data_IF_211093851031
#
_entry.id   IF_211093851031
#
_cell.length_a   1.000
_cell.length_b   1.000
_cell.length_c   1.000
_cell.angle_alpha   90.00
_cell.angle_beta   90.00
_cell.angle_gamma   90.00
#
_symmetry.space_group_name_H-M   'P 1'
#
loop_
_entity.id
_entity.type
_entity.pdbx_description
1 polymer ?
#
# COMPACT_ATOMS: atom_id res chain seq x y z
N UNK A 1 -8.92 -16.74 22.38
CA UNK A 1 -8.30 -16.69 21.04
C UNK A 1 -8.20 -15.33 20.44
N UNK A 2 -6.92 -14.26 21.27
CA UNK A 2 -7.27 -13.53 20.17
C UNK A 2 -6.33 -13.64 18.80
N UNK A 3 -7.67 -13.87 18.03
CA UNK A 3 -7.74 -13.72 16.42
C UNK A 3 -6.84 -12.76 15.99
N UNK A 4 -5.77 -12.52 16.29
CA UNK A 4 -4.80 -11.60 15.56
C UNK A 4 -5.11 -11.91 13.99
N UNK A 5 -6.89 -11.53 13.12
CA UNK A 5 -7.19 -11.87 12.22
C UNK A 5 -6.86 -10.52 11.22
N UNK A 6 -6.18 -10.72 10.50
CA UNK A 6 -4.93 -9.97 9.79
C UNK A 6 -5.55 -8.70 9.09
N UNK A 7 -6.63 -7.84 9.85
CA UNK A 7 -7.57 -6.90 8.93
C UNK A 7 -7.48 -6.66 7.29
N UNK A 8 -6.53 -7.07 6.86
CA UNK A 8 -6.31 -7.33 5.41
C UNK A 8 -6.13 -8.77 4.68
N UNK A 9 -7.36 -9.36 3.51
CA UNK A 9 -6.55 -10.34 2.76
C UNK A 9 -5.35 -10.26 1.99
N UNK A 10 -5.19 -9.02 1.69
CA UNK A 10 -3.60 -8.88 1.23
C UNK A 10 -3.63 -6.83 1.50
N UNK A 11 -2.45 -6.85 1.59
CA UNK A 11 -1.85 -5.16 1.30
C UNK A 11 -0.50 -5.27 0.82
N UNK A 12 -0.54 -4.58 -0.21
CA UNK A 12 0.93 -4.70 -1.16
C UNK A 12 1.02 -2.90 -1.15
N UNK A 13 2.59 -2.60 -0.86
CA UNK A 13 2.94 -0.84 -0.60
C UNK A 13 3.68 -1.25 -1.08
N UNK A 14 4.18 -0.48 -1.90
CA UNK A 14 5.78 -0.62 -2.98
C UNK A 14 5.65 1.10 -3.22
N UNK A 15 6.74 1.60 -2.49
CA UNK A 15 7.64 2.63 -2.71
C UNK A 15 8.90 2.47 -3.78
N UNK A 16 8.79 3.57 -4.28
CA UNK A 16 9.69 3.96 -5.38
C UNK A 16 10.26 5.10 -5.89
N UNK A 17 11.53 5.14 -5.57
CA UNK A 17 12.50 5.89 -5.71
C UNK A 17 13.07 6.79 -7.06
N UNK A 18 12.57 7.35 -8.40
CA UNK A 18 13.29 7.47 -9.15
C UNK A 18 13.51 9.17 -9.24
N UNK A 19 15.18 9.04 -10.48
CA UNK A 19 15.45 10.41 -11.05
C UNK A 19 14.24 11.53 -10.91
N UNK A 20 14.35 12.95 -10.71
CA UNK A 20 13.13 13.74 -11.18
C UNK A 20 13.86 14.35 -12.12
N UNK A 21 12.26 15.13 -12.39
CA UNK A 21 13.13 15.81 -13.95
C UNK A 21 13.94 17.21 -14.31
N UNK A 22 14.33 17.21 -12.96
CA UNK A 22 15.22 18.39 -12.60
C UNK A 22 16.31 17.48 -11.60
N UNK A 23 18.18 18.47 -11.92
CA UNK A 23 18.77 17.49 -11.30
C UNK A 23 18.59 18.09 -9.70
N UNK A 24 19.15 16.94 -8.58
CA UNK A 24 18.95 17.31 -7.56
C UNK A 24 17.19 16.92 -6.56
N UNK A 25 16.58 16.43 -7.81
CA UNK A 25 15.13 16.09 -7.46
C UNK A 25 14.95 14.77 -7.61
N UNK A 26 14.14 13.98 -7.03
CA UNK A 26 13.67 12.25 -7.04
C UNK A 26 12.11 12.98 -7.02
N UNK A 27 11.90 11.89 -7.65
CA UNK A 27 10.18 11.23 -7.77
C UNK A 27 9.71 10.01 -6.87
N UNK A 28 8.89 10.20 -5.63
CA UNK A 28 8.33 9.39 -5.30
C UNK A 28 7.03 9.02 -5.89
N UNK A 29 6.79 7.47 -6.34
CA UNK A 29 5.85 6.91 -6.69
C UNK A 29 5.56 5.73 -5.48
N UNK A 30 4.00 5.84 -5.41
CA UNK A 30 3.40 4.84 -4.58
C UNK A 30 2.59 4.32 -4.70
N UNK A 31 2.62 3.01 -4.26
CA UNK A 31 1.18 2.23 -4.98
C UNK A 31 0.90 1.26 -3.61
N UNK A 32 -0.06 1.60 -3.40
CA UNK A 32 -0.99 0.91 -2.22
C UNK A 32 -2.26 0.34 -2.74
N UNK A 33 -2.26 -1.51 -2.44
CA UNK A 33 -3.71 -2.09 -3.38
C UNK A 33 -3.66 -2.94 -1.95
N UNK A 34 -4.93 -2.95 -1.66
CA UNK A 34 -5.35 -3.35 -0.68
C UNK A 34 -7.09 -4.14 -0.65
N UNK A 35 -7.13 -5.59 0.38
CA UNK A 35 -8.68 -5.99 0.71
C UNK A 35 -8.61 -6.26 1.61
N UNK A 36 -9.58 -5.97 2.34
CA UNK A 36 -10.37 -5.95 3.60
C UNK A 36 -10.55 -7.45 4.00
N UNK A 37 -10.36 -8.10 4.93
CA UNK A 37 -11.38 -9.42 5.40
C UNK A 37 -12.45 -8.98 5.69
N UNK A 38 -13.06 -7.35 5.96
CA UNK A 38 -14.31 -7.32 6.63
C UNK A 38 -14.96 -7.06 5.52
N UNK A 39 -16.25 -8.22 5.63
CA UNK A 39 -17.71 -7.80 4.57
C UNK A 39 -18.31 -6.43 5.13
N UNK A 40 -18.15 -5.76 6.07
CA UNK A 40 -18.64 -4.60 6.03
C UNK A 40 -17.41 -3.54 5.07
N UNK A 41 -16.97 -3.33 4.69
CA UNK A 41 -15.86 -2.81 3.65
C UNK A 41 -15.62 -3.60 2.08
N UNK A 42 -16.64 -4.00 1.72
CA UNK A 42 -16.60 -4.66 0.49
C UNK A 42 -17.36 -3.14 -0.53
N UNK A 43 -16.30 -2.45 -1.07
CA UNK A 43 -16.23 -2.19 -2.37
C UNK A 43 -16.16 -2.81 -3.46
#
# INVERSE_FOLDING_TARGET
>A
STASDSLFDHLINIWEFNPGAVPGTFSLYFLVDFKFQSSLYQQ
#
